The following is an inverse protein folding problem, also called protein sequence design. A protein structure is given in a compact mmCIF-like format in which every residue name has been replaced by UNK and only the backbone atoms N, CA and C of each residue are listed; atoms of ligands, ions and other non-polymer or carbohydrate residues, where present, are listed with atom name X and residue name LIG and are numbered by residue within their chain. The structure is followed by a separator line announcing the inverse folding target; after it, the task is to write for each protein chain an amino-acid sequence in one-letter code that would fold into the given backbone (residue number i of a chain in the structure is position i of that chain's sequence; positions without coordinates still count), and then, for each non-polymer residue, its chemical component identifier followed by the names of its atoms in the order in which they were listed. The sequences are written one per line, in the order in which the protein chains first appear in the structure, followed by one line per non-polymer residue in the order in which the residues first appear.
data_IF_850071916345
#
_entry.id   IF_850071916345
#
_cell.length_a   1.000
_cell.length_b   1.000
_cell.length_c   1.000
_cell.angle_alpha   90.00
_cell.angle_beta   90.00
_cell.angle_gamma   90.00
#
_symmetry.space_group_name_H-M   'P 1'
#
loop_
_entity.id
_entity.type
_entity.pdbx_description
1 polymer ?
#
# COMPACT_ATOMS: atom_id res chain seq x y z
N UNK A 1 -10.20 7.64 14.75
CA UNK A 1 -9.93 6.09 15.75
C UNK A 1 -9.12 6.62 17.05
N UNK A 2 -10.03 6.77 18.32
CA UNK A 2 -9.20 7.20 19.52
C UNK A 2 -9.23 6.27 20.57
N UNK A 3 -8.65 5.73 21.25
CA UNK A 3 -8.88 4.94 22.39
C UNK A 3 -7.45 3.97 22.84
N UNK A 4 -6.76 4.18 22.11
CA UNK A 4 -5.03 3.30 22.94
C UNK A 4 -3.73 4.61 22.25
N UNK A 5 -2.82 4.15 23.17
CA UNK A 5 -1.98 5.60 22.93
C UNK A 5 -0.88 4.56 22.19
N UNK A 6 -1.11 2.86 22.00
CA UNK A 6 -0.18 2.21 21.16
C UNK A 6 -1.50 0.93 20.60
N UNK A 7 -1.30 0.25 19.96
CA UNK A 7 -2.13 -0.19 18.91
C UNK A 7 -0.59 -1.65 18.52
N UNK A 8 -1.57 -3.37 19.29
CA UNK A 8 -0.58 -4.38 18.92
C UNK A 8 -1.04 -5.06 18.07
N UNK A 9 -0.30 -5.37 16.73
CA UNK A 9 -1.07 -6.16 15.52
C UNK A 9 -0.76 -7.67 15.72
N UNK A 10 -1.06 -8.54 15.75
CA UNK A 10 -1.18 -9.31 16.14
C UNK A 10 -1.62 -10.60 14.51
N UNK A 11 -0.72 -11.33 14.37
CA UNK A 11 -1.06 -12.85 13.09
C UNK A 11 -0.68 -14.02 13.90
N UNK A 12 -1.87 -15.25 14.07
CA UNK A 12 -1.35 -16.38 14.36
C UNK A 12 -0.87 -16.66 15.91
N UNK A 13 -1.38 -15.48 16.51
CA UNK A 13 -0.74 -15.79 18.48
C UNK A 13 0.23 -14.81 18.28
N UNK A 14 1.37 -14.30 17.34
CA UNK A 14 2.90 -13.41 17.34
C UNK A 14 2.42 -11.85 16.60
N UNK A 15 2.80 -11.39 17.55
CA UNK A 15 2.87 -10.19 17.51
C UNK A 15 3.88 -9.49 16.01
N UNK A 16 3.25 -9.01 15.10
CA UNK A 16 3.87 -8.33 14.12
C UNK A 16 4.38 -7.13 14.33
N UNK A 17 3.22 -5.78 14.94
CA UNK A 17 3.70 -5.03 15.23
C UNK A 17 3.19 -3.86 16.77
N UNK A 18 3.90 -3.27 17.44
CA UNK A 18 3.43 -2.43 18.58
C UNK A 18 3.96 -1.51 18.38
N UNK A 19 2.85 0.13 17.90
CA UNK A 19 3.37 1.21 17.65
C UNK A 19 2.24 2.29 17.46
N UNK A 20 1.61 3.30 17.19
CA UNK A 20 0.91 4.15 17.34
C UNK A 20 -0.22 3.87 16.37
N UNK A 21 -1.04 4.14 16.37
CA UNK A 21 -2.35 3.86 15.23
C UNK A 21 -1.94 4.82 13.85
N UNK A 22 -1.01 5.67 14.05
CA UNK A 22 -0.21 6.75 13.07
C UNK A 22 0.88 5.71 12.28
N UNK A 23 1.64 5.53 13.68
CA UNK A 23 2.98 4.73 12.55
C UNK A 23 2.68 3.46 12.25
N UNK A 24 1.83 2.68 12.78
CA UNK A 24 1.24 1.47 12.12
C UNK A 24 0.34 1.66 10.65
N UNK A 25 -0.43 2.60 10.06
CA UNK A 25 -0.57 3.31 8.87
C UNK A 25 0.30 3.83 8.15
N UNK A 26 1.13 4.40 8.72
CA UNK A 26 2.46 5.42 7.97
C UNK A 26 3.42 4.47 7.74
N UNK A 27 3.60 3.37 8.47
CA UNK A 27 5.41 3.04 8.60
C UNK A 27 4.55 1.48 9.38
N UNK A 28 4.00 0.90 8.29
CA UNK A 28 3.44 -0.84 8.73
C UNK A 28 5.06 -1.70 8.18
N UNK A 29 5.54 -2.59 9.19
CA UNK A 29 6.83 -3.17 9.29
C UNK A 29 6.91 -4.22 8.10
N UNK A 30 5.08 -5.15 8.11
CA UNK A 30 5.18 -5.85 6.80
C UNK A 30 4.01 -5.99 6.22
N UNK A 31 4.01 -6.75 4.88
CA UNK A 31 2.35 -7.06 3.75
C UNK A 31 1.51 -7.31 5.50
N UNK A 32 1.07 -8.25 6.23
CA UNK A 32 0.23 -8.15 6.76
C UNK A 32 -0.22 -6.88 7.88
N UNK A 33 0.53 -6.38 8.55
CA UNK A 33 0.38 -4.84 8.72
C UNK A 33 -0.49 -4.11 8.55
N UNK A 34 0.64 -4.05 6.46
CA UNK A 34 0.07 -3.00 5.87
C UNK A 34 -1.46 -2.90 5.11
N UNK A 35 -1.52 -4.61 4.96
CA UNK A 35 -2.83 -4.63 4.77
C UNK A 35 -4.15 -4.71 5.70
N UNK A 36 -3.97 -4.85 6.69
CA UNK A 36 -4.93 -5.21 7.88
C UNK A 36 -4.89 -4.03 8.82
N UNK A 37 -4.14 -2.79 8.55
CA UNK A 37 -4.33 -1.50 8.98
C UNK A 37 -5.13 -0.58 8.09
N UNK A 38 -6.22 -0.08 8.12
CA UNK A 38 -6.75 0.88 6.95
C UNK A 38 -8.10 0.38 6.49
N UNK A 39 -9.02 1.41 6.06
CA UNK A 39 -10.26 0.78 5.35
C UNK A 39 -10.38 2.17 4.51
N UNK A 40 -10.33 1.66 3.32
CA UNK A 40 -10.25 0.60 2.82
C UNK A 40 -8.81 0.16 2.93
N UNK A 41 -8.81 -1.50 2.71
CA UNK A 41 -7.11 -1.83 2.74
C UNK A 41 -6.47 -1.52 1.23
N UNK A 42 -4.87 -1.73 1.95
CA UNK A 42 -3.84 -1.59 1.16
C UNK A 42 -3.83 -2.19 -0.46
N UNK A 43 -3.70 -1.64 -1.34
CA UNK A 43 -3.72 -2.18 -2.89
C UNK A 43 -2.11 -3.20 -2.77
N UNK A 44 -2.42 -3.88 -3.08
CA UNK A 44 -0.82 -4.73 -3.60
C UNK A 44 -0.40 -5.13 -5.23
N UNK A 45 0.75 -4.82 -5.27
CA UNK A 45 1.27 -5.15 -7.14
C UNK A 45 2.31 -5.83 -7.03
N UNK A 46 2.62 -6.64 -7.91
CA UNK A 46 3.86 -7.35 -8.27
C UNK A 46 4.61 -6.16 -8.88
N UNK A 47 6.10 -5.92 -8.44
CA UNK A 47 6.54 -4.74 -8.98
C UNK A 47 7.92 -5.42 -8.89
N UNK A 48 8.81 -5.01 -9.91
CA UNK A 48 10.42 -4.77 -10.04
C UNK A 48 10.79 -3.75 -9.71
N UNK A 49 12.04 -3.90 -9.21
CA UNK A 49 13.12 -2.83 -8.84
C UNK A 49 14.32 -2.67 -9.95
N UNK A 50 14.56 -1.96 -10.64
CA UNK A 50 15.78 -2.23 -11.12
C UNK A 50 15.99 -0.40 -12.19
N UNK A 51 17.29 -0.23 -12.34
CA UNK A 51 17.92 1.04 -13.33
C UNK A 51 17.06 2.38 -12.97
N UNK A 52 16.84 2.66 -11.33
CA UNK A 52 16.61 3.37 -10.12
C UNK A 52 14.97 3.26 -10.88
N UNK A 53 14.12 2.49 -11.22
CA UNK A 53 13.31 2.52 -11.18
C UNK A 53 12.46 1.59 -10.68
N UNK A 54 10.66 1.76 -10.17
CA UNK A 54 9.89 0.65 -10.07
C UNK A 54 8.82 0.38 -11.18
N UNK A 55 9.28 -0.86 -11.63
CA UNK A 55 7.75 -1.19 -12.39
C UNK A 55 7.12 -1.79 -11.94
N UNK A 56 5.49 -1.38 -12.37
CA UNK A 56 4.25 -1.55 -11.67
C UNK A 56 3.24 -2.03 -12.96
N UNK A 57 2.38 -2.48 -12.44
CA UNK A 57 1.75 -3.56 -13.87
C UNK A 57 1.18 -2.41 -14.67
N UNK A 58 0.64 -1.41 -14.23
CA UNK A 58 0.09 -0.03 -14.88
C UNK A 58 1.72 1.06 -15.77
N UNK A 59 3.02 1.07 -14.76
CA UNK A 59 3.32 1.30 -15.70
C UNK A 59 4.98 1.80 -14.88
N UNK A 60 5.76 2.78 -15.50
CA UNK A 60 7.21 2.64 -14.49
C UNK A 60 7.21 4.09 -13.74
N UNK A 61 7.98 4.03 -12.76
CA UNK A 61 7.92 4.87 -11.61
C UNK A 61 9.63 5.34 -11.62
N UNK A 62 9.94 6.49 -11.23
CA UNK A 62 11.11 6.49 -10.68
C UNK A 62 10.72 6.03 -8.96
N UNK A 63 12.55 5.51 -9.05
CA UNK A 63 12.21 5.05 -7.23
C UNK A 63 12.40 6.15 -6.45
N UNK A 64 11.32 6.16 -5.11
CA UNK A 64 11.36 7.42 -4.13
C UNK A 64 12.55 7.26 -3.67
N UNK A 65 13.08 8.67 -3.10
CA UNK A 65 14.08 8.60 -2.74
C UNK A 65 14.36 8.60 -1.26
N UNK A 66 13.22 7.93 -0.71
CA UNK A 66 13.20 6.64 1.26
C UNK A 66 13.45 5.18 0.36
N UNK A 67 13.38 5.07 -0.85
CA UNK A 67 13.78 3.85 -1.12
C UNK A 67 15.37 3.82 -1.99
N UNK A 68 16.07 4.28 -2.26
CA UNK A 68 16.97 4.52 -3.21
C UNK A 68 18.15 3.22 -1.99
N UNK A 69 18.99 2.56 -2.85
CA UNK A 69 19.70 1.88 -2.58
C UNK A 69 19.25 0.49 -1.73
N UNK A 70 18.16 0.41 -2.04
CA UNK A 70 17.64 -1.37 -1.49
C UNK A 70 17.81 -2.50 -3.06
N UNK A 71 18.35 -3.45 -1.92
CA UNK A 71 18.60 -4.61 -2.81
C UNK A 71 17.77 -5.81 -3.25
N UNK A 72 16.80 -5.46 -3.71
CA UNK A 72 15.73 -6.16 -4.15
C UNK A 72 14.73 -6.37 -5.50
N UNK A 73 15.09 -7.47 -6.65
CA UNK A 73 14.56 -6.94 -7.42
C UNK A 73 13.39 -7.05 -7.79
N UNK A 74 12.61 -8.75 -7.04
CA UNK A 74 11.32 -8.35 -7.01
C UNK A 74 10.61 -8.39 -6.00
N UNK A 75 9.77 -7.43 -5.94
CA UNK A 75 9.27 -6.52 -4.56
C UNK A 75 7.52 -6.55 -4.68
N UNK A 76 6.88 -6.59 -3.41
CA UNK A 76 5.57 -6.44 -3.56
C UNK A 76 5.40 -4.61 -3.39
N UNK A 77 4.78 -4.04 -4.00
CA UNK A 77 4.26 -2.37 -4.30
C UNK A 77 3.09 -2.53 -3.45
N UNK A 78 3.08 -1.36 -2.26
CA UNK A 78 1.53 -1.33 -1.52
C UNK A 78 1.61 0.30 -1.88
N UNK A 79 -0.18 0.43 -2.14
CA UNK A 79 -0.27 1.73 -2.44
C UNK A 79 -1.68 1.91 -1.51
N UNK A 80 -2.07 2.99 -0.57
CA UNK A 80 -2.85 3.21 -0.02
C UNK A 80 -4.31 3.42 -1.18
N UNK A 81 -5.55 3.07 -0.67
CA UNK A 81 -6.36 3.99 -1.24
C UNK A 81 -6.62 5.35 -2.02
N UNK A 82 -5.80 5.67 -0.72
CA UNK A 82 -5.86 7.64 -0.74
C UNK A 82 -4.64 7.93 -1.50
N UNK A 83 -3.36 7.41 -1.85
CA UNK A 83 -2.48 7.81 -2.69
C UNK A 83 -3.21 7.85 -4.31
N UNK A 84 -3.80 7.41 -4.39
CA UNK A 84 -4.87 8.00 -5.85
C UNK A 84 -5.47 9.01 -6.19
N UNK A 85 -5.63 9.79 -7.18
CA UNK A 85 -6.59 10.67 -7.23
C UNK A 85 -6.71 10.88 -8.92
N UNK A 86 -8.34 11.63 -8.85
CA UNK A 86 -8.69 11.71 -10.23
C UNK A 86 -7.55 13.04 -10.81
N UNK A 87 -7.12 12.57 -11.87
CA UNK A 87 -6.05 13.71 -12.58
C UNK A 87 -6.02 15.12 -12.84
N UNK A 88 -6.89 15.34 -13.17
CA UNK A 88 -7.95 16.63 -13.13
C UNK A 88 -8.23 17.66 -11.73
N UNK A 89 -7.97 16.78 -10.70
CA UNK A 89 -8.01 17.47 -9.22
C UNK A 89 -6.55 17.03 -8.64
N UNK A 90 -5.59 16.46 -9.24
CA UNK A 90 -4.35 16.25 -8.66
C UNK A 90 -3.64 17.02 -8.18
N UNK A 91 -2.88 17.65 -7.22
CA UNK A 91 -2.15 18.76 -6.93
C UNK A 91 -1.14 18.53 -7.90
N UNK A 92 -0.45 19.89 -7.94
CA UNK A 92 0.64 20.31 -8.84
C UNK A 92 1.74 19.45 -8.38
N UNK A 93 2.43 18.82 -9.18
CA UNK A 93 3.67 17.33 -9.13
C UNK A 93 4.79 17.76 -9.74
N UNK A 94 5.86 17.90 -9.32
CA UNK A 94 7.39 17.90 -10.06
C UNK A 94 7.35 16.56 -10.79
N UNK A 95 8.78 16.32 -11.47
CA UNK A 95 8.85 15.26 -12.96
C UNK A 95 9.19 13.93 -11.30
N UNK A 96 8.87 12.79 -11.58
CA UNK A 96 9.13 11.66 -10.94
C UNK A 96 8.39 11.82 -9.54
N UNK A 97 7.82 12.60 -9.03
CA UNK A 97 6.86 12.68 -7.45
C UNK A 97 5.46 12.03 -7.90
N UNK A 98 5.28 11.66 -9.08
CA UNK A 98 3.85 11.22 -9.45
C UNK A 98 3.68 10.56 -10.60
N UNK A 99 2.64 9.58 -10.47
CA UNK A 99 2.53 9.36 -11.86
C UNK A 99 0.89 9.12 -12.70
N UNK A 100 0.98 9.22 -13.73
CA UNK A 100 -0.43 9.61 -13.94
C UNK A 100 -0.87 8.51 -15.52
N UNK A 101 -1.90 7.39 -15.50
CA UNK A 101 -1.98 6.27 -16.50
C UNK A 101 -4.14 6.16 -16.09
N UNK A 102 -3.87 5.59 -17.85
CA UNK A 102 -5.29 5.65 -18.22
C UNK A 102 -6.02 4.30 -17.65
N UNK A 103 -7.07 4.33 -17.05
CA UNK A 103 -7.82 3.29 -16.42
C UNK A 103 -9.09 2.76 -17.11
N UNK A 104 -9.75 2.19 -17.10
CA UNK A 104 -11.23 1.58 -17.43
C UNK A 104 -12.16 2.21 -15.94
N UNK A 105 -12.99 2.39 -15.51
CA UNK A 105 -13.37 2.76 -14.59
C UNK A 105 -14.68 1.12 -13.93
N UNK A 106 -14.35 0.62 -13.29
CA UNK A 106 -15.64 -1.03 -12.63
C UNK A 106 -16.60 -0.13 -12.22
N UNK A 107 -16.25 0.21 -10.95
CA UNK A 107 -17.34 0.64 -10.08
C UNK A 107 -16.99 1.94 -9.63
N UNK A 108 -17.73 2.66 -9.65
CA UNK A 108 -18.06 3.69 -8.55
C UNK A 108 -19.22 3.28 -7.49
N UNK A 109 -18.44 3.80 -6.21
CA UNK A 109 -19.56 3.96 -4.69
C UNK A 109 -19.50 5.42 -4.40
N UNK A 110 -20.13 5.90 -3.86
CA UNK A 110 -20.26 7.32 -3.45
C UNK A 110 -20.20 7.07 -1.78
N UNK A 111 -18.95 7.96 -0.87
CA UNK A 111 -19.11 7.22 0.54
C UNK A 111 -19.56 8.92 1.60
N UNK A 112 -20.65 9.40 0.64
CA UNK A 112 -21.12 10.93 1.00
C UNK A 112 -19.30 11.66 0.90
N UNK A 113 -18.52 11.61 1.42
CA UNK A 113 -17.45 12.28 1.76
C UNK A 113 -16.12 12.57 0.81
N UNK A 114 -16.37 11.04 0.41
CA UNK A 114 -15.45 10.21 -0.68
C UNK A 114 -16.00 9.06 -1.68
N UNK A 115 -15.55 9.30 -2.89
CA UNK A 115 -15.99 8.64 -3.58
C UNK A 115 -14.67 7.01 -4.00
N UNK A 116 -15.25 6.37 -3.83
CA UNK A 116 -14.71 4.73 -3.86
C UNK A 116 -14.62 4.04 -5.64
N UNK A 117 -13.32 3.54 -6.09
CA UNK A 117 -13.46 3.50 -7.18
C UNK A 117 -12.66 2.35 -7.70
N UNK A 118 -13.33 1.81 -8.44
CA UNK A 118 -12.41 0.70 -8.54
C UNK A 118 -12.48 -0.20 -10.00
N UNK A 119 -11.21 -0.58 -10.24
CA UNK A 119 -10.74 -0.99 -11.49
C UNK A 119 -9.87 -2.35 -11.25
N UNK A 120 -9.49 -2.77 -12.28
CA UNK A 120 -8.44 -4.17 -12.92
C UNK A 120 -7.57 -3.69 -13.31
N UNK A 121 -6.30 -4.07 -12.81
CA UNK A 121 -4.98 -4.30 -13.94
C UNK A 121 -5.19 -5.49 -15.10
N UNK A 122 -4.12 -5.51 -15.86
CA UNK A 122 -3.66 -6.54 -16.52
C UNK A 122 -2.36 -7.02 -15.68
N UNK A 123 -2.71 -8.35 -15.87
CA UNK A 123 -1.56 -8.95 -15.42
C UNK A 123 -1.19 -9.77 -13.86
N UNK A 124 -0.85 -10.62 -13.23
CA UNK A 124 -1.28 -11.25 -12.30
C UNK A 124 -1.06 -10.91 -10.81
N UNK A 125 -1.68 -11.00 -10.04
CA UNK A 125 -1.62 -10.39 -9.13
C UNK A 125 -0.32 -10.61 -7.75
N UNK A 126 -0.35 -9.29 -6.94
CA UNK A 126 0.91 -10.39 -6.14
C UNK A 126 0.40 -10.98 -5.17
N UNK A 127 1.41 -12.22 -5.08
CA UNK A 127 1.05 -13.22 -3.84
C UNK A 127 2.10 -13.39 -2.94
N UNK A 128 1.39 -13.94 -1.44
CA UNK A 128 1.92 -14.15 -0.64
C UNK A 128 0.96 -14.90 0.24
N UNK A 129 1.34 -16.02 1.43
CA UNK A 129 0.89 -16.44 2.51
C UNK A 129 0.07 -15.15 3.28
N UNK A 130 0.46 -14.08 3.65
CA UNK A 130 0.04 -12.79 4.14
C UNK A 130 -1.14 -12.40 3.72
N UNK A 131 -1.25 -12.07 2.36
CA UNK A 131 -2.00 -11.54 1.27
C UNK A 131 -3.02 -12.26 1.28
N UNK A 132 -3.03 -13.68 0.82
CA UNK A 132 -4.13 -14.40 0.99
C UNK A 132 -5.07 -14.18 2.34
N UNK A 133 -4.36 -14.78 3.65
CA UNK A 133 -4.70 -14.60 4.60
C UNK A 133 -5.76 -13.48 4.84
N UNK A 134 -5.09 -12.29 4.75
CA UNK A 134 -5.98 -10.88 4.66
C UNK A 134 -7.35 -10.86 3.84
N UNK A 135 -7.58 -11.59 2.68
CA UNK A 135 -8.18 -11.37 1.07
C UNK A 135 -9.68 -12.31 1.56
N UNK A 136 -8.61 -13.64 2.48
CA UNK A 136 -10.26 -14.94 3.05
C UNK A 136 -10.12 -13.89 4.09
N UNK A 137 -10.26 -12.63 4.83
CA UNK A 137 -10.60 -11.97 6.38
C UNK A 137 -11.39 -11.04 5.94
N UNK A 138 -11.17 -10.51 4.90
CA UNK A 138 -11.75 -9.64 4.19
C UNK A 138 -13.35 -9.70 3.37
N UNK A 139 -13.19 -11.14 3.06
CA UNK A 139 -14.33 -11.79 2.23
C UNK A 139 -14.32 -11.64 0.89
N UNK A 140 -12.62 -11.19 0.49
CA UNK A 140 -12.02 -10.85 -0.85
C UNK A 140 -11.68 -11.88 -1.43
N UNK A 141 -11.94 -13.22 -0.95
CA UNK A 141 -10.84 -14.22 -1.76
C UNK A 141 -11.92 -15.06 -2.85
N UNK A 142 -12.71 -14.58 -3.04
CA UNK A 142 -13.71 -15.34 -4.41
C UNK A 142 -14.12 -14.19 -5.49
N UNK A 143 -13.59 -13.35 -5.32
CA UNK A 143 -13.16 -11.99 -6.80
C UNK A 143 -12.54 -13.18 -7.61
N UNK A 144 -13.13 -13.36 -9.12
CA UNK A 144 -12.74 -14.04 -10.17
C UNK A 144 -11.83 -12.92 -10.96
N UNK A 145 -10.88 -13.21 -11.82
CA UNK A 145 -10.27 -12.28 -12.18
C UNK A 145 -8.78 -12.58 -12.46
N UNK A 146 -7.82 -12.87 -13.49
CA UNK A 146 -6.63 -13.06 -13.60
C UNK A 146 -5.53 -11.72 -12.86
N UNK A 147 -6.51 -10.42 -12.96
CA UNK A 147 -5.78 -9.15 -11.87
C UNK A 147 -6.11 -8.78 -11.15
N UNK A 148 -5.68 -8.29 -10.39
CA UNK A 148 -6.08 -7.71 -8.91
C UNK A 148 -6.67 -6.45 -8.70
N UNK A 149 -7.70 -6.75 -8.36
CA UNK A 149 -8.80 -5.66 -8.27
C UNK A 149 -8.25 -4.57 -7.59
N UNK A 150 -8.12 -3.24 -7.67
CA UNK A 150 -7.86 -2.09 -7.15
C UNK A 150 -9.00 -1.56 -6.37
N UNK A 151 -8.56 -0.67 -5.64
CA UNK A 151 -9.54 0.40 -5.11
C UNK A 151 -8.78 1.85 -5.23
N UNK A 152 -9.09 3.02 -5.89
CA UNK A 152 -8.93 4.35 -5.29
C UNK A 152 -10.24 5.02 -4.21
N UNK A 153 -9.37 6.21 -3.42
CA UNK A 153 -10.46 6.50 -2.97
C UNK A 153 -9.96 8.11 -3.25
N UNK A 154 -10.74 8.61 -3.86
CA UNK A 154 -10.91 10.03 -4.65
C UNK A 154 -11.75 10.83 -4.16
N UNK A 155 -11.58 12.30 -4.24
CA UNK A 155 -12.30 13.58 -3.59
C UNK A 155 -13.66 13.18 -4.33
N UNK A 156 -14.80 13.69 -3.85
CA UNK A 156 -16.00 13.62 -3.80
C UNK A 156 -16.47 14.72 -5.00
N UNK A 157 -15.64 15.12 -5.32
CA UNK A 157 -15.69 16.31 -6.76
C UNK A 157 -14.97 16.09 -8.24
N UNK A 158 -14.40 14.23 -8.02
CA UNK A 158 -13.74 13.80 -9.09
C UNK A 158 -14.92 13.11 -10.49
N UNK A 159 -14.84 13.32 -11.30
CA UNK A 159 -15.89 13.52 -12.56
C UNK A 159 -15.58 12.22 -13.02
N UNK A 160 -15.68 11.05 -11.98
CA UNK A 160 -15.31 9.78 -12.87
C UNK A 160 -16.19 8.74 -13.09
N UNK A 161 -17.15 8.32 -13.97
CA UNK A 161 -17.83 6.97 -14.34
C UNK A 161 -17.53 6.04 -14.16
N UNK A 162 -18.24 4.93 -13.65
CA UNK A 162 -18.15 3.52 -14.39
C UNK A 162 -17.95 3.38 -15.84
N UNK A 163 -17.61 2.25 -16.49
CA UNK A 163 -17.50 2.02 -18.04
C UNK A 163 -16.70 2.88 -18.67
N UNK A 164 -16.26 3.97 -17.84
CA UNK A 164 -15.62 4.95 -18.77
C UNK A 164 -14.19 4.82 -18.68
N UNK A 165 -13.11 5.73 -19.73
CA UNK A 165 -11.84 5.39 -19.06
C UNK A 165 -11.53 6.79 -18.57
N UNK A 166 -10.83 7.03 -17.39
CA UNK A 166 -10.18 7.76 -16.67
C UNK A 166 -8.76 8.03 -16.92
N UNK A 167 -7.93 9.21 -15.96
CA UNK A 167 -6.95 9.22 -16.27
C UNK A 167 -6.82 9.56 -14.26
N UNK A 168 -6.21 8.46 -13.91
CA UNK A 168 -5.63 8.44 -12.43
C UNK A 168 -4.53 9.22 -12.15
N UNK A 169 -3.89 9.69 -11.38
CA UNK A 169 -2.92 10.32 -10.48
C UNK A 169 -2.37 9.46 -9.22
N UNK A 170 -1.36 8.98 -9.04
CA UNK A 170 -0.78 8.10 -7.78
C UNK A 170 0.21 9.27 -7.66
N UNK A 171 0.26 9.65 -6.07
CA UNK A 171 1.57 9.66 -4.96
C UNK A 171 2.37 8.63 -5.35
N UNK A 172 4.07 8.85 -6.07
CA UNK A 172 5.18 7.87 -5.92
C UNK A 172 5.84 7.68 -4.87
N UNK A 173 5.67 9.03 -4.36
CA UNK A 173 5.98 9.67 -2.48
C UNK A 173 5.90 8.22 -1.56
N UNK A 174 4.64 8.15 -1.60
CA UNK A 174 3.71 7.34 -0.87
C UNK A 174 3.30 5.48 -1.14
N UNK A 175 4.56 5.76 -2.20
CA UNK A 175 4.86 3.98 -2.04
C UNK A 175 5.39 3.55 -1.54
N UNK A 176 4.73 2.08 -0.82
CA UNK A 176 5.44 1.24 -0.03
C UNK A 176 6.51 -0.14 -0.69
N UNK A 177 6.92 -0.32 -0.47
CA UNK A 177 8.13 -1.45 -1.48
C UNK A 177 8.22 -2.40 0.47
N UNK A 178 7.88 -3.90 -0.33
CA UNK A 178 8.04 -5.23 1.02
C UNK A 178 8.94 -6.00 -0.22
N UNK A 179 9.69 -7.01 0.59
CA UNK A 179 10.20 -8.11 -0.20
C UNK A 179 9.27 -8.94 -0.31
N UNK A 180 9.50 -9.51 -1.31
CA UNK A 180 8.67 -10.46 -1.86
C UNK A 180 8.77 -12.27 -1.22
N UNK A 181 10.12 -12.15 -0.74
CA UNK A 181 10.25 -13.61 -0.14
C UNK A 181 9.70 -13.67 1.42
N UNK A 182 9.86 -12.45 2.23
CA UNK A 182 9.25 -12.96 3.53
C UNK A 182 8.52 -11.64 3.82
N UNK A 183 7.86 -10.42 2.95
CA UNK A 183 6.56 -9.65 3.01
C UNK A 183 7.20 -8.33 3.92
N UNK A 184 8.69 -8.19 4.17
CA UNK A 184 8.96 -6.97 5.40
C UNK A 184 8.78 -5.76 4.67
N UNK A 185 9.41 -4.72 5.29
CA UNK A 185 9.30 -3.83 4.35
C UNK A 185 10.24 -3.52 4.42
N UNK A 186 10.63 -2.63 3.11
CA UNK A 186 12.00 -2.13 2.28
C UNK A 186 12.16 -0.96 2.84
N UNK A 187 13.31 -0.24 3.41
CA UNK A 187 13.49 0.99 3.46
C UNK A 187 15.13 1.09 2.73
N UNK A 188 15.13 2.61 2.16
CA UNK A 188 16.78 2.77 1.74
C UNK A 188 17.79 3.01 2.67
N UNK A 189 18.05 2.89 4.15
CA UNK A 189 18.18 2.90 4.80
C UNK A 189 18.25 1.31 6.07
N UNK A 190 19.19 0.49 5.42
CA UNK A 190 19.85 -0.77 6.51
C UNK A 190 20.76 0.04 6.96
N UNK A 191 20.83 1.32 8.09
CA UNK A 191 21.66 1.46 8.29
C UNK A 191 21.66 2.61 9.81
N UNK A 192 20.57 2.08 10.89
CA UNK A 192 20.60 2.71 12.13
C UNK A 192 19.40 1.90 12.75
N UNK A 193 20.03 0.94 14.06
CA UNK A 193 19.99 0.46 14.85
C UNK A 193 18.66 -0.57 15.40
N UNK A 194 18.42 -1.57 15.41
CA UNK A 194 17.65 -2.35 16.46
C UNK A 194 17.66 -1.76 17.91
N UNK A 195 16.71 -1.00 17.67
CA UNK A 195 16.22 -0.75 19.28
C UNK A 195 15.45 -2.16 19.54
N UNK A 196 16.58 -3.13 20.28
CA UNK A 196 16.30 -3.99 21.22
C UNK A 196 14.98 -3.48 21.91
N UNK A 197 14.28 -3.91 22.56
CA UNK A 197 13.08 -3.44 23.56
C UNK A 197 13.92 -4.31 24.87
N UNK A 198 14.89 -3.39 25.14
CA UNK A 198 15.47 -3.65 26.88
C UNK A 198 13.98 -4.04 27.55
N UNK A 199 13.94 -5.28 28.36
CA UNK A 199 12.59 -5.33 29.71
C UNK A 199 13.18 -4.53 30.70
N UNK A 200 12.58 -3.67 31.14
CA UNK A 200 12.91 -2.93 32.48
C UNK A 200 12.95 -4.23 33.64
N UNK A 201 14.19 -4.38 34.05
CA UNK A 201 15.22 -4.97 35.08
C UNK A 201 14.05 -4.69 36.38
N UNK A 202 13.32 -5.75 36.80
CA UNK A 202 12.61 -5.60 37.94
C UNK A 202 13.12 -6.38 38.80
N UNK A 203 14.48 -6.00 39.18
CA UNK A 203 14.86 -6.50 40.75
C UNK A 203 15.79 -5.24 41.50
N UNK A 204 14.81 -4.83 42.28
CA UNK A 204 15.37 -4.19 43.53
C UNK A 204 14.02 -3.96 44.49
N UNK A 205 13.86 -4.00 46.12
CA UNK A 205 13.68 -3.98 46.78
C UNK A 205 12.31 -4.43 47.35
#
# INVERSE_FOLDING_TARGET
MTLGDRVAVMRAGTIQQVDTPKELYERPRNLFVAGFIGSPSMNFFPADLGDGKVRLPFGEVPVPAALKGVKAEHVIAGVRPESFEWADLAPEHHDGESFVFEVEIDLVESMGSELYVYFDYEGEGATSDELAEIAADAGLADVPGGGGRVVARLSPDAQVKAGEKTKLWLDVERLHLFDAKDGRRLTGEEGSGEREVSAPDAAAR
#
